data_IF_119871347769
#
_entry.id   IF_119871347769
#
_cell.length_a   1.000
_cell.length_b   1.000
_cell.length_c   1.000
_cell.angle_alpha   90.00
_cell.angle_beta   90.00
_cell.angle_gamma   90.00
#
_symmetry.space_group_name_H-M   'P 1'
#
loop_
_entity.id
_entity.type
_entity.pdbx_description
1 polymer ?
#
# COMPACT_ATOMS: atom_id res chain seq x y z
N UNK A 1 17.79 28.65 21.64
CA UNK A 1 16.70 27.96 21.86
C UNK A 1 16.81 27.14 20.32
N UNK A 2 17.91 26.74 19.39
CA UNK A 2 17.19 25.97 18.32
C UNK A 2 17.80 24.46 18.76
N UNK A 3 17.74 24.14 19.84
CA UNK A 3 18.74 22.62 20.51
C UNK A 3 17.28 21.73 20.94
N UNK A 4 16.96 22.94 21.55
CA UNK A 4 15.25 21.68 21.97
C UNK A 4 14.23 21.45 21.22
N UNK A 5 14.14 22.41 20.06
CA UNK A 5 13.41 21.76 18.79
C UNK A 5 13.93 21.16 17.99
N UNK A 6 14.87 20.58 17.97
CA UNK A 6 15.80 19.99 17.47
C UNK A 6 15.89 18.03 18.35
N UNK A 7 15.70 18.02 18.93
CA UNK A 7 15.30 17.25 19.84
C UNK A 7 14.32 16.29 20.06
N UNK A 8 13.39 17.66 19.74
CA UNK A 8 11.71 17.44 19.74
C UNK A 8 11.56 16.45 18.57
N UNK A 9 12.04 16.96 17.23
CA UNK A 9 11.88 16.41 15.86
C UNK A 9 12.41 15.12 16.21
N UNK A 10 13.27 15.17 16.34
CA UNK A 10 14.11 13.46 16.41
C UNK A 10 13.40 12.92 17.32
N UNK A 11 12.80 12.80 18.41
CA UNK A 11 11.93 12.40 18.89
C UNK A 11 10.26 12.18 18.62
N UNK A 12 10.06 12.76 18.04
CA UNK A 12 8.99 12.66 17.43
C UNK A 12 9.10 11.51 16.18
N UNK A 13 10.42 11.51 15.09
CA UNK A 13 10.34 10.93 13.84
C UNK A 13 10.81 9.25 14.52
N UNK A 14 11.85 9.26 15.65
CA UNK A 14 12.15 8.08 16.66
C UNK A 14 10.65 7.17 16.76
N UNK A 15 9.41 8.19 18.01
CA UNK A 15 8.47 7.50 18.21
C UNK A 15 7.83 6.72 16.69
N UNK A 16 7.90 7.91 15.48
CA UNK A 16 6.68 6.74 14.77
C UNK A 16 8.02 6.22 14.06
N UNK A 17 9.08 6.27 13.85
CA UNK A 17 9.53 4.77 13.54
C UNK A 17 9.32 2.97 13.69
N UNK A 18 9.90 3.69 15.47
CA UNK A 18 9.02 2.78 16.57
C UNK A 18 7.92 2.03 16.25
N UNK A 19 6.84 3.19 16.02
CA UNK A 19 5.66 2.37 15.31
C UNK A 19 5.46 1.99 14.50
N UNK A 20 5.69 2.22 13.25
CA UNK A 20 5.80 1.56 12.44
C UNK A 20 6.44 -0.01 12.31
N UNK A 21 7.91 0.23 13.26
CA UNK A 21 8.54 -1.33 12.48
C UNK A 21 7.58 -2.05 13.93
N UNK A 22 7.03 -2.18 14.60
CA UNK A 22 5.85 -2.64 15.53
C UNK A 22 4.75 -2.71 14.79
N UNK A 23 4.17 -2.21 14.42
CA UNK A 23 2.67 -3.12 13.53
C UNK A 23 3.51 -3.26 12.07
N UNK A 24 4.32 -3.18 11.67
CA UNK A 24 4.97 -4.57 10.51
C UNK A 24 5.03 -5.42 11.18
N UNK A 25 5.98 -5.55 12.42
CA UNK A 25 6.27 -7.17 12.59
C UNK A 25 4.96 -7.97 13.02
N UNK A 26 3.56 -6.87 13.85
CA UNK A 26 2.56 -7.73 14.21
C UNK A 26 1.61 -8.04 12.91
N UNK A 27 1.90 -7.47 11.69
CA UNK A 27 1.16 -7.19 10.27
C UNK A 27 1.79 -8.82 9.74
N UNK A 28 3.33 -8.78 10.02
CA UNK A 28 4.07 -10.10 9.19
C UNK A 28 3.48 -11.06 9.95
N UNK A 29 3.22 -11.43 11.14
CA UNK A 29 2.67 -12.49 11.45
C UNK A 29 1.17 -12.98 11.39
N UNK A 30 -0.01 -12.11 10.60
CA UNK A 30 -1.25 -12.24 10.34
C UNK A 30 -1.16 -12.60 8.82
N UNK A 31 -1.98 -13.95 8.52
CA UNK A 31 -2.36 -13.40 7.25
C UNK A 31 -3.58 -12.42 6.50
N UNK A 32 -4.65 -12.15 7.83
CA UNK A 32 -5.19 -10.85 7.73
C UNK A 32 -5.47 -10.13 8.62
N UNK A 33 -5.70 -9.11 8.14
CA UNK A 33 -5.42 -7.60 9.54
C UNK A 33 -7.25 -6.91 9.11
N UNK A 34 -7.91 -5.99 10.01
CA UNK A 34 -9.05 -4.87 9.15
C UNK A 34 -8.66 -4.19 8.42
N UNK A 35 -9.60 -3.60 8.16
CA UNK A 35 -8.89 -2.42 6.88
C UNK A 35 -8.30 -1.21 7.75
N UNK A 36 -8.92 -1.01 8.64
CA UNK A 36 -8.42 0.27 9.83
C UNK A 36 -7.08 0.01 10.13
N UNK A 37 -6.66 -1.19 10.67
CA UNK A 37 -4.71 -1.43 10.96
C UNK A 37 -4.49 -1.29 9.94
N UNK A 38 -4.74 -1.81 8.81
CA UNK A 38 -4.30 -1.31 7.28
C UNK A 38 -3.51 -0.18 6.94
N UNK A 39 -4.46 0.77 6.76
CA UNK A 39 -4.74 2.38 6.78
C UNK A 39 -4.18 3.37 7.59
N UNK A 40 -4.03 2.67 9.08
CA UNK A 40 -3.25 3.26 10.14
C UNK A 40 -2.02 3.21 10.11
N UNK A 41 -1.81 1.88 9.81
CA UNK A 41 0.19 1.33 9.00
C UNK A 41 0.54 2.15 7.96
N UNK A 42 -0.41 1.86 6.90
CA UNK A 42 -0.11 2.60 5.63
C UNK A 42 0.22 4.23 5.83
N UNK A 43 -0.50 4.84 6.23
CA UNK A 43 -0.95 6.37 6.81
C UNK A 43 0.60 6.47 7.83
N UNK A 44 0.68 5.56 8.71
CA UNK A 44 2.35 5.91 9.52
C UNK A 44 3.19 6.15 9.07
N UNK A 45 3.30 5.35 7.96
CA UNK A 45 4.60 4.50 7.12
C UNK A 45 4.77 5.54 6.15
N UNK A 46 3.36 6.27 5.03
CA UNK A 46 3.88 7.39 4.11
C UNK A 46 4.53 8.79 4.86
N UNK A 47 4.00 8.83 6.33
CA UNK A 47 4.37 10.01 7.30
C UNK A 47 5.50 10.00 7.76
N UNK A 48 6.36 8.96 8.11
CA UNK A 48 7.61 8.73 8.24
C UNK A 48 8.66 8.74 7.53
N UNK A 49 7.58 8.74 5.85
CA UNK A 49 9.10 8.79 4.93
C UNK A 49 8.68 10.56 4.07
N UNK A 50 7.45 11.03 4.41
CA UNK A 50 8.00 12.69 4.21
C UNK A 50 8.52 13.04 5.59
N UNK A 51 8.55 12.95 6.72
CA UNK A 51 9.43 13.50 7.25
C UNK A 51 11.02 12.80 7.39
N UNK A 52 11.28 11.99 7.12
CA UNK A 52 12.68 11.57 6.11
C UNK A 52 13.19 11.62 4.43
N UNK A 53 12.24 12.38 4.09
CA UNK A 53 12.60 12.23 2.69
C UNK A 53 11.44 13.46 2.22
N UNK A 54 11.81 14.74 1.86
CA UNK A 54 11.16 16.30 1.51
C UNK A 54 10.49 16.11 0.34
N UNK A 55 10.86 15.36 -0.45
CA UNK A 55 10.93 14.87 -1.93
C UNK A 55 9.65 13.14 -2.15
N UNK A 56 9.49 13.43 -0.77
CA UNK A 56 8.30 12.28 -0.71
C UNK A 56 7.19 12.84 -1.99
N UNK A 57 6.90 11.48 -2.64
CA UNK A 57 5.26 11.68 -3.03
C UNK A 57 3.89 12.55 -3.03
N UNK A 58 3.59 13.32 -2.84
CA UNK A 58 1.94 13.68 -2.71
C UNK A 58 1.35 12.12 -2.54
N UNK A 59 0.72 11.88 -1.32
CA UNK A 59 -0.35 10.81 -1.26
C UNK A 59 -1.74 11.52 -0.66
N UNK A 60 -2.77 11.05 -1.67
CA UNK A 60 -4.16 11.28 -1.28
C UNK A 60 -5.18 10.49 -0.90
N UNK A 61 -5.78 10.22 0.24
CA UNK A 61 -6.33 9.14 0.57
C UNK A 61 -8.18 9.23 0.40
N UNK A 62 -8.96 8.76 -0.35
CA UNK A 62 -10.38 8.47 -0.52
C UNK A 62 -10.91 7.55 0.04
N UNK A 63 -11.54 7.35 1.07
CA UNK A 63 -12.50 6.44 1.77
C UNK A 63 -14.04 6.71 1.56
N UNK A 64 -14.61 5.93 0.88
CA UNK A 64 -16.21 5.87 0.96
C UNK A 64 -16.34 5.87 2.44
N UNK A 65 -17.55 6.50 3.08
CA UNK A 65 -17.99 7.01 4.27
C UNK A 65 -18.93 5.33 4.66
N UNK A 66 -19.15 4.63 3.76
CA UNK A 66 -20.16 3.57 3.76
C UNK A 66 -19.24 2.10 3.54
N UNK A 67 -18.07 2.39 3.60
CA UNK A 67 -17.22 1.06 3.96
C UNK A 67 -16.81 0.79 5.59
N UNK A 68 -17.14 -0.41 5.96
CA UNK A 68 -16.94 -0.99 7.06
C UNK A 68 -15.65 -0.88 7.09
N UNK A 69 -14.55 0.00 7.69
CA UNK A 69 -12.95 -0.29 8.27
C UNK A 69 -13.07 -1.51 9.52
N UNK A 70 -13.90 -2.58 9.99
CA UNK A 70 -13.58 -3.28 10.38
C UNK A 70 -13.77 -5.08 9.78
N UNK A 71 -14.08 -4.44 8.50
CA UNK A 71 -13.83 -5.61 7.46
C UNK A 71 -12.39 -6.40 7.10
N UNK A 72 -11.91 -7.30 7.26
CA UNK A 72 -11.00 -8.05 7.41
C UNK A 72 -10.72 -8.33 5.69
N UNK A 73 -8.95 -7.76 5.63
CA UNK A 73 -8.24 -7.84 4.20
C UNK A 73 -6.78 -8.33 4.81
N UNK A 74 -6.52 -9.02 3.63
CA UNK A 74 -4.98 -9.48 3.38
C UNK A 74 -4.05 -8.43 3.86
N UNK A 75 -3.02 -8.94 5.16
CA UNK A 75 -2.37 -8.05 5.57
C UNK A 75 -1.05 -7.57 4.59
N UNK A 76 -1.01 -5.69 4.22
CA UNK A 76 0.33 -5.37 3.49
C UNK A 76 -0.43 -5.15 2.13
N UNK A 77 -1.72 -5.83 2.28
CA UNK A 77 -2.76 -5.70 1.02
C UNK A 77 -2.82 -4.15 0.15
N UNK A 78 -2.70 -2.93 1.38
CA UNK A 78 -2.32 -1.69 0.56
C UNK A 78 -0.75 -1.01 0.84
N UNK A 79 0.09 -1.48 1.64
CA UNK A 79 1.18 -1.10 2.05
C UNK A 79 2.13 -1.72 0.92
N UNK A 80 2.42 -2.86 0.56
CA UNK A 80 2.99 -2.97 -0.59
C UNK A 80 2.82 -2.66 -1.61
N UNK A 81 1.92 -2.47 -1.95
CA UNK A 81 1.52 -1.41 -3.46
C UNK A 81 2.07 0.01 -3.32
N UNK A 82 2.09 0.80 -1.89
CA UNK A 82 1.92 1.86 -1.95
C UNK A 82 3.79 2.26 -1.77
N UNK A 83 3.76 1.31 -1.41
CA UNK A 83 6.11 1.20 -0.89
C UNK A 83 6.45 0.82 -2.13
N UNK A 84 6.15 0.00 -3.32
CA UNK A 84 6.30 -0.05 -4.00
C UNK A 84 6.44 1.18 -5.26
N UNK A 85 4.82 2.02 -5.45
CA UNK A 85 4.90 3.24 -6.10
C UNK A 85 5.49 4.17 -5.21
N UNK A 86 5.93 4.35 -4.22
CA UNK A 86 7.14 5.72 -3.30
C UNK A 86 8.45 4.74 -3.43
N UNK A 87 9.06 3.85 -4.49
CA UNK A 87 10.60 2.99 -4.46
C UNK A 87 10.69 3.35 -5.86
N UNK A 88 9.95 3.18 -6.65
CA UNK A 88 9.97 2.87 -7.96
C UNK A 88 9.04 3.98 -8.88
N UNK A 89 7.98 4.37 -8.80
CA UNK A 89 7.02 5.04 -9.81
C UNK A 89 7.63 6.51 -10.19
N UNK A 90 8.25 6.53 -9.83
CA UNK A 90 8.56 8.38 -9.81
C UNK A 90 10.78 8.62 -10.18
N UNK A 91 10.80 7.58 -10.77
CA UNK A 91 12.62 7.61 -10.69
C UNK A 91 12.64 7.98 -12.03
N UNK A 92 13.82 9.56 -12.55
CA UNK A 92 13.62 10.34 -13.31
C UNK A 92 12.85 11.32 -14.10
N UNK A 93 11.70 10.85 -13.10
CA UNK A 93 10.20 12.43 -13.19
C UNK A 93 10.34 13.53 -12.75
N UNK A 94 10.11 14.77 -13.76
CA UNK A 94 10.61 15.87 -13.76
C UNK A 94 9.26 16.30 -12.48
N UNK A 95 7.72 15.89 -13.57
CA UNK A 95 7.11 16.22 -12.16
C UNK A 95 6.67 15.44 -11.31
N UNK A 96 6.01 16.46 -10.37
CA UNK A 96 5.50 15.98 -9.21
C UNK A 96 4.64 14.43 -8.85
N UNK A 97 5.47 13.84 -8.31
CA UNK A 97 4.32 12.59 -8.16
C UNK A 97 3.33 12.42 -7.04
N UNK A 98 2.19 11.68 -7.33
CA UNK A 98 1.04 12.07 -6.78
C UNK A 98 0.79 10.19 -7.05
N UNK A 99 0.19 10.04 -5.47
CA UNK A 99 0.10 8.25 -5.77
C UNK A 99 -1.48 8.47 -4.49
N UNK A 100 -2.71 7.89 -5.28
CA UNK A 100 -4.19 8.22 -4.72
C UNK A 100 -4.40 6.98 -4.66
N UNK A 101 -5.23 6.57 -2.90
CA UNK A 101 -5.06 5.46 -2.43
C UNK A 101 -6.85 5.32 -2.20
N UNK A 102 -8.09 4.74 -3.13
CA UNK A 102 -8.76 4.73 -3.15
C UNK A 102 -10.10 3.78 -2.39
N UNK A 103 -10.62 3.63 -1.31
CA UNK A 103 -11.63 2.39 -0.88
C UNK A 103 -13.16 2.50 -1.48
N UNK A 104 -13.51 1.98 -1.95
CA UNK A 104 -15.01 1.97 -1.96
C UNK A 104 -15.91 1.27 -1.49
N UNK A 105 -16.73 0.87 -1.19
CA UNK A 105 -17.38 -0.14 -1.37
C UNK A 105 -18.33 -0.04 -2.29
N UNK A 106 -18.49 -1.34 -2.86
CA UNK A 106 -19.11 -2.16 -3.75
C UNK A 106 -20.69 -2.67 -3.89
N UNK A 107 -21.24 -2.59 -2.60
CA UNK A 107 -22.42 -3.62 -1.92
C UNK A 107 -22.03 -4.74 -2.04
N UNK A 108 -20.98 -5.58 -2.15
CA UNK A 108 -20.77 -6.92 -2.08
C UNK A 108 -19.47 -7.07 -1.40
N UNK A 109 -18.39 -6.50 -1.65
CA UNK A 109 -17.02 -6.07 -0.86
C UNK A 109 -16.67 -4.65 -1.05
N UNK A 110 -15.38 -4.46 -0.36
CA UNK A 110 -14.20 -3.53 -0.25
C UNK A 110 -13.89 -3.78 -1.69
N UNK A 111 -13.57 -2.42 -2.32
CA UNK A 111 -12.32 -2.37 -3.57
C UNK A 111 -11.60 -1.48 -3.11
N UNK A 112 -10.05 -1.72 -3.23
CA UNK A 112 -9.06 -0.85 -2.84
C UNK A 112 -8.32 -0.54 -3.95
N UNK A 113 -8.31 0.40 -4.30
CA UNK A 113 -7.38 0.96 -5.73
C UNK A 113 -6.01 1.79 -5.16
N UNK A 114 -5.26 1.22 -5.62
CA UNK A 114 -3.91 2.44 -5.58
C UNK A 114 -3.25 2.67 -6.88
N UNK A 115 -3.44 4.13 -6.80
CA UNK A 115 -3.35 5.14 -8.55
C UNK A 115 -1.67 5.44 -8.17
N UNK A 116 -1.15 5.37 -9.07
CA UNK A 116 0.41 6.58 -9.14
C UNK A 116 0.31 7.26 -10.85
N UNK A 117 0.90 8.13 -10.77
CA UNK A 117 1.02 8.91 -11.77
C UNK A 117 2.41 8.58 -12.53
N UNK A 118 3.00 7.84 -11.92
CA UNK A 118 4.80 7.51 -12.47
C UNK A 118 4.97 6.84 -13.84
N UNK A 119 5.96 6.13 -13.93
CA UNK A 119 6.49 5.68 -15.22
C UNK A 119 6.09 4.26 -15.51
N UNK A 120 4.79 4.03 -14.70
CA UNK A 120 4.18 2.35 -14.86
C UNK A 120 4.72 1.29 -14.61
N UNK A 121 3.69 0.62 -14.48
CA UNK A 121 4.58 -1.02 -13.85
C UNK A 121 5.42 -1.85 -15.08
N UNK A 122 6.48 -2.09 -15.00
CA UNK A 122 7.35 -2.91 -15.58
C UNK A 122 7.81 -3.88 -15.01
N UNK A 123 7.21 -5.24 -14.76
CA UNK A 123 7.89 -6.76 -14.48
C UNK A 123 8.96 -7.07 -14.58
N UNK A 124 9.31 -6.67 -15.86
CA UNK A 124 11.25 -7.02 -16.10
C UNK A 124 12.59 -5.70 -15.38
N UNK A 125 11.71 -4.78 -15.14
CA UNK A 125 12.65 -3.56 -14.40
C UNK A 125 12.89 -4.11 -12.90
N UNK A 126 11.87 -5.16 -12.40
CA UNK A 126 12.30 -5.42 -10.46
C UNK A 126 13.30 -6.57 -10.79
N UNK A 127 13.89 -7.16 -11.87
CA UNK A 127 14.80 -8.47 -11.33
C UNK A 127 15.88 -7.58 -11.22
N UNK A 128 16.23 -6.53 -11.94
CA UNK A 128 17.99 -5.82 -12.23
C UNK A 128 18.26 -4.63 -11.23
N UNK A 129 17.05 -4.80 -10.46
CA UNK A 129 17.46 -3.45 -9.58
C UNK A 129 18.26 -4.12 -7.94
N UNK A 130 19.04 -2.87 -7.66
CA UNK A 130 19.92 -3.19 -6.31
C UNK A 130 18.87 -2.70 -5.32
N UNK A 131 17.76 -1.97 -5.37
CA UNK A 131 16.93 -1.21 -4.57
C UNK A 131 15.58 -2.30 -3.68
N UNK A 132 15.51 -3.51 -4.79
CA UNK A 132 14.04 -3.96 -3.78
C UNK A 132 14.43 -5.92 -4.61
N UNK A 133 14.25 -6.54 -4.18
CA UNK A 133 13.76 -7.99 -4.71
C UNK A 133 12.38 -7.84 -5.33
N UNK A 134 11.70 -6.85 -5.38
CA UNK A 134 10.69 -7.17 -6.26
C UNK A 134 8.96 -8.01 -5.99
N UNK A 135 9.87 -9.06 -4.87
CA UNK A 135 9.06 -10.14 -4.44
C UNK A 135 7.83 -9.92 -3.42
N UNK A 136 7.59 -8.50 -2.93
CA UNK A 136 5.83 -8.13 -2.50
C UNK A 136 4.81 -8.35 -3.26
N UNK A 137 4.69 -7.63 -4.35
CA UNK A 137 3.44 -8.09 -5.01
C UNK A 137 3.24 -9.71 -5.40
N UNK A 138 4.22 -10.25 -5.42
CA UNK A 138 4.74 -11.89 -5.90
C UNK A 138 3.80 -11.93 -4.72
N UNK A 139 4.28 -11.87 -3.33
CA UNK A 139 4.11 -12.50 -2.17
C UNK A 139 2.59 -12.12 -2.52
N UNK A 140 2.31 -11.45 -2.55
CA UNK A 140 0.55 -10.88 -1.95
C UNK A 140 0.02 -11.55 -3.35
N UNK A 141 0.15 -11.75 -4.80
CA UNK A 141 -0.40 -12.72 -5.20
C UNK A 141 -0.38 -13.71 -5.09
N UNK A 142 0.45 -14.75 -4.40
CA UNK A 142 0.64 -16.35 -3.64
C UNK A 142 -0.74 -16.17 -2.74
N UNK A 143 -0.18 -15.08 -1.67
CA UNK A 143 -1.25 -15.58 -0.34
C UNK A 143 -2.47 -15.15 -1.14
N UNK A 144 -3.24 -14.50 -1.71
CA UNK A 144 -4.49 -14.06 -2.77
C UNK A 144 -5.04 -15.56 -3.30
N UNK A 145 -4.42 -16.25 -3.89
CA UNK A 145 -4.35 -17.29 -4.93
C UNK A 145 -4.46 -18.35 -3.72
N UNK A 146 -3.94 -18.65 -2.70
CA UNK A 146 -3.85 -19.30 -1.80
C UNK A 146 -5.18 -19.29 -0.62
N UNK A 147 -5.40 -18.07 -0.18
CA UNK A 147 -6.84 -18.11 0.10
C UNK A 147 -7.78 -18.75 -0.57
N UNK A 148 -7.85 -17.79 -2.25
CA UNK A 148 -8.72 -18.07 -2.46
C UNK A 148 -9.18 -19.57 -3.31
N UNK A 149 -8.27 -20.60 -2.58
CA UNK A 149 -8.53 -21.87 -3.05
C UNK A 149 -9.70 -22.42 -2.01
N UNK A 150 -10.17 -22.18 -0.65
CA UNK A 150 -10.20 -22.30 -0.04
C UNK A 150 -12.02 -21.37 -0.37
N UNK A 151 -11.61 -20.56 -0.52
CA UNK A 151 -13.28 -19.68 -0.70
C UNK A 151 -13.97 -20.17 -1.73
N UNK A 152 -15.92 -20.16 -1.78
CA UNK A 152 -16.27 -19.78 -2.86
C UNK A 152 -16.02 -18.41 -3.20
N UNK A 153 -16.53 -17.38 -2.84
CA UNK A 153 -16.35 -16.13 -3.22
C UNK A 153 -14.50 -15.44 -3.31
N UNK A 154 -14.34 -15.22 -4.03
CA UNK A 154 -13.06 -14.63 -4.81
C UNK A 154 -12.39 -13.57 -4.70
N UNK A 155 -11.07 -13.39 -3.64
CA UNK A 155 -10.66 -12.24 -3.54
C UNK A 155 -10.14 -12.02 -5.60
N UNK A 156 -9.35 -10.75 -6.01
CA UNK A 156 -9.18 -10.47 -7.11
C UNK A 156 -8.41 -9.70 -6.48
N UNK A 157 -6.86 -9.82 -7.71
CA UNK A 157 -5.77 -9.13 -7.50
C UNK A 157 -5.06 -8.46 -9.00
N UNK A 158 -5.42 -7.46 -9.00
CA UNK A 158 -4.46 -7.04 -10.46
C UNK A 158 -4.05 -5.65 -10.37
N UNK A 159 -3.18 -5.90 -11.29
CA UNK A 159 -1.92 -4.80 -11.34
C UNK A 159 -1.90 -4.74 -13.13
N UNK A 160 -2.49 -3.11 -13.03
CA UNK A 160 -2.56 -2.86 -14.72
C UNK A 160 -1.65 -1.24 -14.73
N UNK A 161 -0.87 -1.46 -15.70
CA UNK A 161 -0.16 -0.36 -16.47
C UNK A 161 -1.06 0.68 -17.72
N UNK A 162 -1.28 2.00 -16.66
CA UNK A 162 -2.14 3.03 -17.59
C UNK A 162 -1.69 3.70 -18.97
N UNK A 163 -0.73 3.06 -19.28
CA UNK A 163 -0.03 3.65 -20.96
C UNK A 163 -0.44 2.86 -22.10
N UNK A 164 -1.45 1.97 -21.75
CA UNK A 164 -2.47 1.30 -22.85
C UNK A 164 -3.55 2.00 -22.80
N UNK A 165 -4.00 3.00 -21.97
CA UNK A 165 -5.19 4.38 -21.63
C UNK A 165 -4.64 5.70 -22.15
N UNK A 166 -3.68 5.40 -22.64
CA UNK A 166 -2.97 6.70 -22.86
C UNK A 166 -2.40 7.69 -21.59
N UNK A 167 -3.03 7.04 -20.10
CA UNK A 167 -2.19 7.80 -19.40
C UNK A 167 -1.05 7.24 -18.90
N UNK A 168 -0.55 8.00 -17.51
CA UNK A 168 0.74 7.62 -17.21
C UNK A 168 0.83 6.52 -15.48
N UNK A 169 1.51 5.90 -15.17
CA UNK A 169 1.26 4.93 -14.20
C UNK A 169 1.13 3.84 -14.30
N UNK A 170 0.82 3.27 -12.59
CA UNK A 170 -0.01 2.13 -12.65
C UNK A 170 -1.14 2.03 -11.72
N UNK A 171 -2.11 1.02 -12.17
CA UNK A 171 -3.09 0.89 -11.07
C UNK A 171 -3.12 -0.19 -10.43
N UNK A 172 -3.22 -0.53 -9.25
CA UNK A 172 -3.24 -1.60 -8.61
C UNK A 172 -4.84 -1.98 -7.85
N UNK A 173 -5.44 -3.03 -8.27
CA UNK A 173 -6.55 -2.94 -7.75
C UNK A 173 -6.78 -4.32 -6.52
N UNK A 174 -7.41 -4.05 -5.52
CA UNK A 174 -8.13 -5.20 -4.53
C UNK A 174 -9.31 -5.20 -4.08
N UNK A 175 -9.99 -6.49 -4.97
CA UNK A 175 -11.42 -6.71 -4.45
C UNK A 175 -11.69 -7.59 -3.32
N UNK A 176 -12.28 -7.25 -1.85
CA UNK A 176 -12.25 -8.33 -1.04
C UNK A 176 -13.58 -8.12 -0.28
N UNK A 177 -14.27 -9.42 -0.88
CA UNK A 177 -16.21 -9.88 -0.65
C UNK A 177 -15.91 -9.82 0.68
N UNK A 178 -17.16 -9.38 1.68
CA UNK A 178 -17.90 -9.06 2.87
C UNK A 178 -17.52 -10.15 3.53
N UNK A 179 -18.00 -11.38 2.92
CA UNK A 179 -18.44 -12.83 3.52
C UNK A 179 -16.76 -13.67 3.03
N UNK A 180 -15.66 -12.93 3.06
CA UNK A 180 -14.36 -13.99 2.83
C UNK A 180 -13.76 -14.36 4.03
N UNK A 181 -13.65 -15.52 4.20
CA UNK A 181 -12.82 -16.29 5.53
C UNK A 181 -11.65 -16.13 4.83
N UNK A 182 -10.68 -16.01 6.07
CA UNK A 182 -9.62 -15.73 6.08
C UNK A 182 -8.48 -17.00 7.05
N UNK A 183 -9.52 -18.14 7.23
CA UNK A 183 -8.99 -19.17 7.88
C UNK A 183 -7.90 -20.15 6.79
N UNK A 184 -6.65 -20.77 7.07
CA UNK A 184 -5.82 -21.14 6.47
C UNK A 184 -6.34 -22.87 6.61
#
# INVERSE_FOLDING_TARGET
MPAFRQYDDLSHKLRLFVKVLRSNLLASDKVAVTLEEELELVKDFVALRKETNPDTPRVEWRVDERVDESVMVPSMCIQIPVENALKYAFDGMEEPGEIVVSINDSGKGVLVSIRDNGVGYNPGAYNNSERGTGNGLKMLFRTVEMLNARNTEKMRFDISNLSATGESGTLVTIYVPYRYQFNL
#
